data_IF_384932048859
#
_entry.id   IF_384932048859
#
_cell.length_a   1.000
_cell.length_b   1.000
_cell.length_c   1.000
_cell.angle_alpha   90.00
_cell.angle_beta   90.00
_cell.angle_gamma   90.00
#
_symmetry.space_group_name_H-M   'P 1'
#
loop_
_entity.id
_entity.type
_entity.pdbx_description
1 polymer ?
#
# COMPACT_ATOMS: atom_id res chain seq x y z
N UNK A 1 -26.20 4.45 -19.09
CA UNK A 1 -24.88 3.84 -19.28
C UNK A 1 -23.86 4.86 -20.50
N UNK A 2 -23.77 5.72 -21.31
CA UNK A 2 -23.16 6.11 -22.06
C UNK A 2 -22.44 6.83 -21.53
N UNK A 3 -23.01 8.18 -20.16
CA UNK A 3 -22.09 9.10 -19.92
C UNK A 3 -20.97 8.14 -18.51
N UNK A 4 -21.50 6.82 -18.32
CA UNK A 4 -20.31 5.88 -17.73
C UNK A 4 -19.20 5.14 -18.41
N UNK A 5 -19.66 4.87 -19.93
CA UNK A 5 -18.79 3.76 -21.03
C UNK A 5 -17.61 5.37 -20.97
N UNK A 6 -18.00 6.53 -21.58
CA UNK A 6 -17.39 7.63 -21.94
C UNK A 6 -16.56 8.20 -20.58
N UNK A 7 -16.93 8.01 -19.59
CA UNK A 7 -16.04 8.39 -18.28
C UNK A 7 -15.01 7.25 -17.88
N UNK A 8 -15.33 5.67 -17.96
CA UNK A 8 -14.34 4.78 -17.96
C UNK A 8 -13.57 4.98 -19.52
N UNK A 9 -13.78 5.26 -20.34
CA UNK A 9 -12.68 5.44 -21.45
C UNK A 9 -11.96 5.92 -21.47
N UNK A 10 -12.45 7.44 -20.86
CA UNK A 10 -11.47 8.63 -20.70
C UNK A 10 -10.44 8.07 -19.83
N UNK A 11 -10.77 7.81 -18.25
CA UNK A 11 -10.36 7.53 -17.18
C UNK A 11 -9.16 6.09 -17.82
N UNK A 12 -9.46 5.62 -18.76
CA UNK A 12 -8.69 4.11 -18.96
C UNK A 12 -7.13 4.79 -19.96
N UNK A 13 -7.89 5.98 -20.52
CA UNK A 13 -7.22 6.14 -21.54
C UNK A 13 -6.14 7.57 -20.59
N UNK A 14 -6.52 7.97 -19.90
CA UNK A 14 -5.53 8.70 -18.63
C UNK A 14 -4.98 8.29 -18.09
N UNK A 15 -5.52 6.86 -17.92
CA UNK A 15 -4.80 6.23 -16.33
C UNK A 15 -2.95 6.08 -16.82
N UNK A 16 -2.58 5.25 -17.98
CA UNK A 16 -0.78 5.37 -17.60
C UNK A 16 -0.48 6.48 -17.61
N UNK A 17 -0.65 7.46 -18.19
CA UNK A 17 -0.30 9.12 -17.54
C UNK A 17 -0.38 9.30 -16.25
N UNK A 18 -1.31 9.22 -15.73
CA UNK A 18 -1.46 9.26 -13.96
C UNK A 18 -0.57 8.29 -13.11
N UNK A 19 -0.87 7.06 -13.83
CA UNK A 19 0.46 6.12 -13.12
C UNK A 19 1.74 6.78 -13.41
N UNK A 20 1.96 7.02 -14.73
CA UNK A 20 3.78 7.46 -14.68
C UNK A 20 3.92 8.72 -13.97
N UNK A 21 2.99 9.59 -13.47
CA UNK A 21 2.84 10.82 -12.90
C UNK A 21 2.95 10.56 -11.35
N UNK A 22 2.99 9.22 -10.92
CA UNK A 22 2.80 8.53 -9.47
C UNK A 22 3.58 7.96 -9.48
N UNK A 23 4.50 7.39 -9.93
CA UNK A 23 5.18 6.25 -9.73
C UNK A 23 6.71 7.00 -10.41
N UNK A 24 6.69 8.01 -11.14
CA UNK A 24 8.10 8.88 -11.54
C UNK A 24 8.71 9.05 -10.64
N UNK A 25 9.93 9.00 -10.13
CA UNK A 25 10.80 9.08 -9.17
C UNK A 25 10.89 11.24 -9.44
N UNK A 26 10.62 11.71 -7.89
CA UNK A 26 10.94 12.86 -7.25
C UNK A 26 11.97 13.18 -6.56
N UNK A 27 12.98 14.25 -6.99
CA UNK A 27 13.77 14.48 -6.08
C UNK A 27 13.06 15.16 -4.91
N UNK A 28 13.54 13.88 -3.82
CA UNK A 28 13.28 14.72 -2.28
C UNK A 28 12.72 13.51 -1.87
N UNK A 29 11.78 12.50 -3.05
CA UNK A 29 10.71 11.63 -2.32
C UNK A 29 11.47 10.20 -2.63
N UNK A 30 11.60 9.47 -1.77
CA UNK A 30 11.72 8.19 -1.69
C UNK A 30 11.45 7.38 -2.83
N UNK A 31 11.45 6.80 -3.61
CA UNK A 31 10.89 5.85 -5.07
C UNK A 31 10.44 4.57 -4.41
N UNK A 32 8.84 4.24 -4.75
CA UNK A 32 8.47 2.61 -5.38
C UNK A 32 8.99 1.90 -5.43
N UNK A 33 10.32 1.88 -5.99
CA UNK A 33 11.14 0.89 -6.39
C UNK A 33 10.11 -0.40 -6.68
N UNK A 34 10.23 -1.02 -6.44
CA UNK A 34 9.61 -2.75 -6.77
C UNK A 34 8.59 -3.32 -6.19
N UNK A 35 7.13 -2.30 -5.30
CA UNK A 35 6.94 -2.18 -4.59
C UNK A 35 5.52 -1.37 -4.80
N UNK A 36 5.64 -1.10 -6.20
CA UNK A 36 4.62 -0.11 -6.79
C UNK A 36 3.78 -0.91 -6.93
N UNK A 37 3.88 -2.47 -7.82
CA UNK A 37 2.94 -3.64 -7.63
C UNK A 37 1.75 -3.86 -6.40
N UNK A 38 2.25 -3.38 -5.09
CA UNK A 38 1.38 -3.19 -4.03
C UNK A 38 0.01 -2.69 -3.94
N UNK A 39 -0.10 -1.34 -4.98
CA UNK A 39 -1.27 -0.45 -5.04
C UNK A 39 -1.98 -1.16 -5.89
N UNK A 40 -1.91 -2.16 -6.19
CA UNK A 40 -2.50 -2.98 -7.48
C UNK A 40 -2.99 -4.20 -6.71
N UNK A 41 -2.85 -4.55 -5.53
CA UNK A 41 -2.95 -5.21 -4.94
C UNK A 41 -2.21 -6.66 -4.95
N UNK A 42 -1.34 -6.14 -6.28
CA UNK A 42 0.21 -7.53 -6.07
C UNK A 42 0.84 -7.50 -4.68
N UNK A 43 1.11 -8.01 -3.78
CA UNK A 43 1.58 -8.51 -2.65
C UNK A 43 2.54 -9.43 -2.56
N UNK A 44 3.33 -9.59 -1.66
CA UNK A 44 3.92 -10.68 -1.15
C UNK A 44 3.20 -11.85 -0.46
N UNK A 45 2.70 -12.90 -0.51
CA UNK A 45 2.22 -13.90 0.57
C UNK A 45 2.58 -13.81 1.59
N UNK A 46 1.53 -13.77 2.73
CA UNK A 46 1.89 -13.48 4.21
C UNK A 46 2.43 -15.23 4.29
N UNK A 47 3.03 -14.80 5.15
CA UNK A 47 3.73 -16.46 5.97
C UNK A 47 2.98 -16.55 7.06
N UNK A 48 1.90 -17.34 7.45
CA UNK A 48 1.86 -17.57 9.03
C UNK A 48 -0.05 -17.93 8.97
N UNK A 49 -0.04 -18.76 10.31
CA UNK A 49 -1.89 -18.57 10.49
C UNK A 49 -2.27 -17.29 11.33
N UNK A 50 -3.02 -16.93 11.24
CA UNK A 50 -4.12 -16.12 11.55
C UNK A 50 -3.02 -14.34 11.65
N UNK A 51 -2.93 -13.91 10.67
CA UNK A 51 -2.37 -12.63 10.88
C UNK A 51 -2.80 -11.51 11.55
N UNK A 52 -1.55 -11.02 12.20
CA UNK A 52 -2.44 -9.64 12.83
C UNK A 52 -2.62 -8.58 11.73
N UNK A 53 -4.32 -7.97 11.26
CA UNK A 53 -3.76 -7.29 10.08
C UNK A 53 -3.68 -5.78 10.89
N UNK A 54 -2.86 -4.97 10.82
CA UNK A 54 -3.01 -3.48 11.03
C UNK A 54 -3.08 -2.51 9.93
N UNK A 55 -4.07 -1.17 10.09
CA UNK A 55 -4.12 -1.00 8.99
C UNK A 55 -3.93 1.01 9.52
N UNK A 56 -3.19 1.59 8.97
CA UNK A 56 -2.86 2.95 9.34
C UNK A 56 -3.44 4.05 8.23
N UNK A 57 -3.89 4.78 8.36
CA UNK A 57 -4.62 5.92 7.36
C UNK A 57 -4.29 7.09 7.37
N UNK A 58 -3.18 7.64 8.02
CA UNK A 58 -2.09 8.65 8.01
C UNK A 58 -0.47 8.20 8.31
N UNK A 59 0.49 9.16 8.18
CA UNK A 59 1.64 8.92 8.53
C UNK A 59 1.98 9.05 10.14
N UNK A 60 1.17 9.78 10.30
CA UNK A 60 1.27 9.73 12.04
C UNK A 60 1.29 8.43 12.74
N UNK A 61 -0.18 7.70 12.10
CA UNK A 61 -0.39 6.54 12.61
C UNK A 61 0.22 5.48 12.46
N UNK A 62 1.40 5.62 11.02
CA UNK A 62 2.19 4.38 10.57
C UNK A 62 3.30 4.86 11.70
N UNK A 63 3.56 6.30 12.13
CA UNK A 63 4.82 5.33 12.93
C UNK A 63 4.11 5.34 14.20
N UNK A 64 3.32 5.89 14.64
CA UNK A 64 2.51 4.90 16.42
C UNK A 64 2.46 3.96 15.94
N UNK A 65 2.74 3.07 14.82
CA UNK A 65 1.66 1.24 15.00
C UNK A 65 3.35 0.53 15.33
N UNK A 66 4.63 1.51 14.89
CA UNK A 66 6.00 0.66 14.94
C UNK A 66 6.57 0.32 16.29
N UNK A 67 6.26 1.10 17.69
CA UNK A 67 6.28 0.64 18.80
C UNK A 67 5.43 -0.57 19.33
N UNK A 68 3.87 -0.76 19.12
CA UNK A 68 3.20 -1.53 19.07
C UNK A 68 3.51 -2.84 18.54
N UNK A 69 4.00 -3.28 17.38
CA UNK A 69 4.42 -3.93 16.26
C UNK A 69 5.38 -4.56 17.02
N UNK A 70 6.47 -4.20 17.20
CA UNK A 70 7.54 -4.47 17.78
C UNK A 70 6.84 -5.13 19.30
N UNK A 71 6.32 -5.02 20.14
CA UNK A 71 6.05 -4.91 21.39
C UNK A 71 5.56 -6.73 21.32
N UNK A 72 4.44 -6.64 19.86
CA UNK A 72 3.72 -7.82 19.54
C UNK A 72 5.08 -9.05 19.05
N UNK A 73 6.06 -8.46 18.31
CA UNK A 73 7.13 -9.83 17.82
C UNK A 73 7.62 -9.94 19.24
N UNK A 74 8.01 -9.21 20.02
CA UNK A 74 8.27 -9.21 21.04
C UNK A 74 7.80 -10.50 22.15
N UNK A 75 6.98 -10.43 22.03
CA UNK A 75 5.76 -11.49 22.95
C UNK A 75 5.49 -12.95 21.81
N UNK A 76 5.70 -12.77 20.33
CA UNK A 76 5.33 -14.01 19.74
C UNK A 76 6.17 -13.38 18.25
N UNK A 77 7.27 -13.91 18.11
CA UNK A 77 8.44 -13.71 17.05
C UNK A 77 7.62 -14.19 15.72
N UNK A 78 6.91 -15.54 15.84
CA UNK A 78 6.38 -15.97 14.70
C UNK A 78 4.91 -15.74 14.33
N UNK A 79 4.26 -14.66 15.31
CA UNK A 79 3.31 -14.03 15.06
C UNK A 79 3.29 -13.18 13.81
N UNK A 80 2.36 -13.86 12.39
CA UNK A 80 2.36 -13.14 11.11
C UNK A 80 1.61 -11.90 11.43
N UNK A 81 2.21 -10.48 10.98
CA UNK A 81 1.65 -9.28 11.16
C UNK A 81 1.87 -8.22 9.59
N UNK A 82 0.39 -8.22 9.00
CA UNK A 82 0.17 -7.51 7.54
C UNK A 82 -0.30 -6.06 8.05
N UNK A 83 1.16 -4.85 7.48
CA UNK A 83 0.47 -3.69 7.67
C UNK A 83 0.20 -3.37 6.36
N UNK A 84 -1.45 -2.69 6.18
CA UNK A 84 -1.78 -1.90 5.16
C UNK A 84 -1.74 0.16 5.42
N UNK A 85 -1.36 0.30 4.02
CA UNK A 85 -1.11 1.83 4.57
C UNK A 85 -1.88 2.78 3.33
N UNK A 86 -2.73 3.64 3.90
CA UNK A 86 -3.10 4.53 2.44
C UNK A 86 -2.50 6.18 2.25
N UNK A 87 -0.87 6.31 2.82
CA UNK A 87 -0.66 7.48 2.89
C UNK A 87 0.91 7.70 2.56
#
# INVERSE_FOLDING_TARGET
MLIRLIYTLILSLASPLLLYGLYKSKPGKPSFGQRWKEHFGITPQTQGKNPIWIHAVSVGESIAAVPIIKQLKRRNPNQAIIVTTTT
#
